data_IF_192830294343
#
_entry.id   IF_192830294343
#
_cell.length_a   1.000
_cell.length_b   1.000
_cell.length_c   1.000
_cell.angle_alpha   90.00
_cell.angle_beta   90.00
_cell.angle_gamma   90.00
#
_symmetry.space_group_name_H-M   'P 1'
#
loop_
_entity.id
_entity.type
_entity.pdbx_description
1 polymer ?
#
# COMPACT_ATOMS: atom_id res chain seq x y z
N UNK A 1 0.70 -4.87 -5.94
CA UNK A 1 1.82 -4.43 -5.66
C UNK A 1 2.04 -5.12 -3.80
N UNK A 2 3.28 -5.84 -3.77
CA UNK A 2 3.82 -6.23 -3.00
C UNK A 2 4.96 -5.46 -2.25
N UNK A 3 5.01 -5.19 -1.11
CA UNK A 3 6.39 -4.69 -0.24
C UNK A 3 6.73 -5.54 0.80
N UNK A 4 7.67 -5.89 0.34
CA UNK A 4 8.13 -6.65 1.61
C UNK A 4 9.03 -6.00 2.54
N UNK A 5 9.04 -6.75 3.98
CA UNK A 5 9.92 -6.30 5.31
C UNK A 5 11.01 -6.05 5.02
N UNK A 6 11.55 -5.17 6.11
CA UNK A 6 13.55 -4.79 5.87
C UNK A 6 13.57 -5.74 6.60
N UNK A 7 14.09 -6.48 7.53
CA UNK A 7 14.34 -7.17 8.42
C UNK A 7 15.28 -8.53 7.40
N UNK A 8 16.50 -9.14 7.99
CA UNK A 8 16.98 -9.90 7.34
C UNK A 8 16.34 -10.85 7.30
N UNK A 9 15.49 -11.23 8.18
CA UNK A 9 14.75 -12.71 7.61
C UNK A 9 13.94 -12.88 6.62
N UNK A 10 13.31 -11.57 6.47
CA UNK A 10 12.30 -11.20 5.28
C UNK A 10 12.60 -10.94 3.68
N UNK A 11 14.36 -10.05 4.14
CA UNK A 11 14.77 -10.06 2.95
C UNK A 11 15.54 -11.85 2.33
N UNK A 12 15.97 -12.11 3.15
CA UNK A 12 16.48 -13.87 2.32
C UNK A 12 15.23 -14.48 2.08
N UNK A 13 13.53 -14.69 2.68
CA UNK A 13 12.77 -15.10 2.22
C UNK A 13 12.01 -14.14 0.57
N UNK A 14 12.65 -13.23 0.77
CA UNK A 14 12.57 -12.62 -0.43
C UNK A 14 11.97 -13.30 -1.71
N UNK A 15 12.63 -14.51 -2.32
CA UNK A 15 12.49 -15.51 -3.19
C UNK A 15 11.51 -16.25 -3.51
N UNK A 16 11.30 -16.55 -1.75
CA UNK A 16 9.72 -17.32 -1.68
C UNK A 16 8.75 -16.71 -1.64
N UNK A 17 8.53 -15.08 -1.40
CA UNK A 17 7.51 -14.58 -1.10
C UNK A 17 6.83 -14.24 -2.60
N UNK A 18 8.07 -14.15 -3.55
CA UNK A 18 8.22 -14.00 -5.08
C UNK A 18 7.08 -14.97 -5.75
N UNK A 19 7.58 -16.34 -5.35
CA UNK A 19 6.86 -17.75 -5.72
C UNK A 19 5.42 -17.42 -5.60
N UNK A 20 5.18 -17.20 -4.86
CA UNK A 20 3.79 -17.05 -4.02
C UNK A 20 2.98 -16.15 -4.58
N UNK A 21 3.55 -14.84 -4.82
CA UNK A 21 2.52 -13.58 -5.10
C UNK A 21 1.76 -14.05 -6.79
N UNK A 22 0.92 -13.43 -6.76
CA UNK A 22 -0.30 -13.71 -7.39
C UNK A 22 0.22 -12.93 -9.23
N UNK A 23 -0.10 -13.67 -10.16
CA UNK A 23 0.43 -13.40 -11.46
C UNK A 23 0.33 -11.65 -11.57
N UNK A 24 1.30 -10.98 -12.22
CA UNK A 24 1.09 -9.38 -12.68
C UNK A 24 0.83 -8.37 -10.96
N UNK A 25 1.37 -9.22 -10.00
CA UNK A 25 1.62 -8.36 -8.39
C UNK A 25 3.16 -8.14 -8.34
N UNK A 26 3.45 -6.96 -8.89
CA UNK A 26 5.14 -7.03 -8.40
C UNK A 26 5.37 -7.25 -6.96
N UNK A 27 6.27 -7.61 -6.53
CA UNK A 27 7.28 -7.81 -4.94
C UNK A 27 8.01 -6.92 -5.10
N UNK A 28 8.31 -5.92 -4.25
CA UNK A 28 9.20 -4.99 -3.88
C UNK A 28 10.27 -5.42 -3.14
N UNK A 29 11.52 -5.32 -2.49
CA UNK A 29 12.52 -5.34 -1.57
C UNK A 29 12.94 -3.68 -1.03
N UNK A 30 12.68 -3.10 -0.73
CA UNK A 30 13.29 -2.24 0.30
C UNK A 30 14.87 -1.76 0.73
N UNK A 31 15.61 -1.26 0.44
CA UNK A 31 16.74 -1.62 0.55
C UNK A 31 16.71 -0.51 2.27
N UNK A 32 17.91 -1.30 3.41
CA UNK A 32 17.75 -0.76 4.42
C UNK A 32 17.46 0.38 5.06
N UNK A 33 18.02 1.57 4.27
CA UNK A 33 18.04 2.71 3.99
C UNK A 33 16.80 3.54 3.75
N UNK A 34 16.00 3.08 3.09
CA UNK A 34 14.54 3.46 2.33
C UNK A 34 13.59 3.69 3.80
N UNK A 35 12.77 4.72 4.13
CA UNK A 35 11.86 4.98 5.08
C UNK A 35 11.15 3.75 5.29
N UNK A 36 10.53 3.73 6.10
CA UNK A 36 9.89 2.53 6.75
C UNK A 36 8.35 2.72 6.53
N UNK A 37 7.84 1.84 5.16
CA UNK A 37 6.84 2.00 4.57
C UNK A 37 5.53 2.56 5.37
N UNK A 38 5.63 1.24 6.29
CA UNK A 38 4.28 1.24 7.27
C UNK A 38 4.16 2.44 8.54
N UNK A 39 5.48 2.89 8.80
CA UNK A 39 5.47 4.09 9.23
C UNK A 39 5.24 5.84 8.65
N UNK A 40 5.51 5.35 6.89
CA UNK A 40 5.48 6.83 6.32
C UNK A 40 3.53 6.75 6.33
N UNK A 41 3.06 5.69 6.37
CA UNK A 41 1.75 5.36 5.78
C UNK A 41 0.65 5.54 7.54
N UNK A 42 1.66 5.64 8.35
CA UNK A 42 0.87 5.66 9.89
C UNK A 42 0.30 4.38 10.11
N UNK A 43 0.57 3.18 9.88
CA UNK A 43 -0.04 2.11 9.97
C UNK A 43 0.77 1.34 10.69
N UNK A 44 0.21 -0.10 11.72
CA UNK A 44 0.67 -0.45 12.27
C UNK A 44 0.29 -1.87 12.11
N UNK A 45 0.85 -2.98 12.91
CA UNK A 45 0.78 -4.62 11.90
C UNK A 45 -0.74 -4.88 12.10
N UNK A 46 -1.27 -5.32 11.18
CA UNK A 46 -2.69 -6.04 10.86
C UNK A 46 -3.48 -5.27 10.49
N UNK A 47 -3.03 -3.58 10.06
CA UNK A 47 -4.01 -2.80 9.87
C UNK A 47 -4.13 -2.72 8.27
N UNK A 48 -5.21 -2.63 7.68
CA UNK A 48 -5.46 -2.03 6.56
C UNK A 48 -5.95 -0.21 5.79
N UNK A 49 -4.56 -0.01 5.06
CA UNK A 49 -4.78 1.06 4.64
C UNK A 49 -5.37 1.32 3.50
N UNK A 50 -6.70 1.67 2.97
CA UNK A 50 -7.14 1.50 1.93
C UNK A 50 -7.33 3.00 1.12
N UNK A 51 -6.85 2.64 0.35
CA UNK A 51 -6.56 4.47 -0.41
C UNK A 51 -7.50 4.52 -1.84
N UNK A 52 -8.32 5.48 -1.88
CA UNK A 52 -8.87 5.78 -3.33
C UNK A 52 -8.03 5.94 -4.53
N UNK A 53 -8.26 5.73 -5.54
CA UNK A 53 -8.11 6.08 -7.51
C UNK A 53 -7.14 7.29 -7.30
N UNK A 54 -7.27 8.46 -6.02
CA UNK A 54 -6.54 9.11 -6.26
C UNK A 54 -5.65 9.76 -5.58
N UNK A 55 -5.17 8.70 -4.81
CA UNK A 55 -3.72 8.56 -3.42
C UNK A 55 -4.83 8.77 -2.25
N UNK A 56 -5.81 9.21 -1.82
CA UNK A 56 -6.07 9.77 -1.04
C UNK A 56 -6.24 8.47 0.02
N UNK A 57 -6.46 8.53 1.37
CA UNK A 57 -6.58 7.36 2.64
C UNK A 57 -8.50 7.35 3.07
N UNK A 58 -9.00 6.17 2.38
CA UNK A 58 -10.27 5.83 2.38
C UNK A 58 -10.92 5.06 3.72
N UNK A 59 -9.91 4.48 3.85
CA UNK A 59 -10.17 3.81 5.19
C UNK A 59 -8.73 3.34 6.08
N UNK A 60 -9.00 3.41 7.17
CA UNK A 60 -7.88 3.35 8.29
C UNK A 60 -8.49 1.94 8.98
N UNK A 61 -8.04 0.40 8.62
CA UNK A 61 -9.06 -0.46 9.87
C UNK A 61 -8.12 -1.19 10.46
N UNK A 62 -8.92 -1.11 12.06
CA UNK A 62 -7.57 -1.44 12.70
C UNK A 62 -8.37 -2.48 13.55
N UNK A 63 -6.97 -3.86 14.22
CA UNK A 63 -7.91 -4.43 15.03
C UNK A 63 -9.03 -3.74 15.99
N UNK A 64 -9.87 -4.76 16.25
CA UNK A 64 -10.17 -6.05 16.18
C UNK A 64 -10.85 -6.28 14.36
N UNK A 65 -11.40 -4.72 13.84
CA UNK A 65 -12.13 -5.25 12.30
C UNK A 65 -11.52 -5.73 11.08
N UNK A 66 -9.95 -5.84 11.69
CA UNK A 66 -8.70 -5.89 10.49
C UNK A 66 -9.05 -7.55 10.01
N UNK A 67 -9.67 -8.41 10.85
CA UNK A 67 -9.56 -9.78 10.83
C UNK A 67 -10.48 -10.11 9.18
N UNK A 68 -9.40 -10.41 8.40
CA UNK A 68 -9.94 -11.11 7.23
C UNK A 68 -11.27 -11.81 7.07
N UNK A 69 -11.73 -12.64 8.15
CA UNK A 69 -12.42 -13.39 7.64
C UNK A 69 -13.90 -12.51 8.32
N UNK A 70 -13.95 -11.35 8.54
CA UNK A 70 -14.84 -10.50 8.70
C UNK A 70 -14.91 -9.65 7.51
N UNK A 71 -16.12 -8.95 7.10
CA UNK A 71 -16.47 -8.46 5.56
C UNK A 71 -16.02 -6.69 5.63
N UNK A 72 -15.45 -6.47 6.77
CA UNK A 72 -15.14 -4.79 7.06
C UNK A 72 -14.23 -4.53 5.40
N UNK A 73 -13.31 -5.44 5.61
CA UNK A 73 -11.38 -4.96 4.61
C UNK A 73 -12.40 -5.24 3.20
N UNK A 74 -13.08 -6.41 3.09
CA UNK A 74 -14.00 -6.69 1.71
C UNK A 74 -14.70 -5.60 0.90
N UNK A 75 -15.32 -4.73 2.71
CA UNK A 75 -16.20 -4.00 2.03
C UNK A 75 -15.60 -2.50 1.61
N UNK A 76 -14.98 -2.30 2.17
CA UNK A 76 -14.21 -1.10 2.10
C UNK A 76 -12.76 -1.22 0.84
N UNK A 77 -12.80 -2.30 0.61
CA UNK A 77 -11.90 -2.47 -0.47
C UNK A 77 -12.78 -2.33 -2.09
N UNK A 78 -14.17 -2.53 -1.62
CA UNK A 78 -15.48 -2.64 -3.31
C UNK A 78 -15.91 -1.41 -3.05
N UNK A 79 -15.97 -0.70 -1.84
CA UNK A 79 -16.64 0.90 -1.67
C UNK A 79 -15.63 1.89 -2.20
N UNK A 80 -14.48 1.42 -1.72
CA UNK A 80 -13.65 2.46 -2.30
C UNK A 80 -13.06 2.84 -3.85
N UNK A 81 -13.10 1.49 -4.30
CA UNK A 81 -13.21 0.82 -6.24
C UNK A 81 -14.48 1.52 -7.03
N UNK A 82 -16.04 1.24 -6.10
CA UNK A 82 -17.40 1.14 -6.90
C UNK A 82 -17.45 3.17 -6.86
N UNK A 83 -16.91 3.72 -7.74
CA UNK A 83 -17.57 5.15 -8.39
C UNK A 83 -17.14 6.19 -7.93
N UNK A 84 -16.55 7.37 -8.46
CA UNK A 84 -16.14 8.84 -7.60
C UNK A 84 -16.19 8.91 -6.29
N UNK A 85 -15.42 8.53 -5.47
CA UNK A 85 -15.16 8.94 -4.17
C UNK A 85 -14.07 9.98 -4.24
N UNK A 86 -12.99 9.75 -5.37
CA UNK A 86 -12.56 10.99 -5.44
C UNK A 86 -13.37 12.29 -6.38
N UNK A 87 -13.45 13.16 -5.78
CA UNK A 87 -13.97 14.46 -5.98
C UNK A 87 -13.22 14.90 -7.12
N UNK A 88 -13.02 16.53 -7.24
CA UNK A 88 -12.20 17.06 -8.12
C UNK A 88 -10.63 16.44 -8.30
N UNK A 89 -10.13 15.51 -9.16
CA UNK A 89 -8.38 15.40 -8.93
C UNK A 89 -8.24 16.53 -9.69
N UNK A 90 -8.32 17.59 -9.92
CA UNK A 90 -7.97 18.84 -10.71
C UNK A 90 -6.65 19.65 -9.33
N UNK A 91 -6.86 18.78 -7.96
CA UNK A 91 -6.08 19.72 -6.93
C UNK A 91 -4.58 19.23 -6.58
N UNK A 92 -4.39 17.73 -7.31
CA UNK A 92 -3.30 17.04 -6.75
C UNK A 92 -2.10 17.37 -7.91
N UNK A 93 -0.96 18.40 -8.21
CA UNK A 93 -0.37 19.01 -9.48
C UNK A 93 0.92 17.29 -8.88
N UNK A 94 0.45 16.85 -10.46
CA UNK A 94 1.35 15.25 -10.87
C UNK A 94 2.84 15.68 -10.47
N UNK A 95 3.06 15.16 -8.82
CA UNK A 95 4.53 14.90 -8.55
C UNK A 95 5.38 14.16 -8.78
N UNK A 96 4.80 13.53 -10.43
CA UNK A 96 5.55 12.72 -11.30
C UNK A 96 6.80 13.25 -12.49
N UNK A 97 7.17 14.60 -12.48
CA UNK A 97 7.55 15.23 -13.32
C UNK A 97 8.73 16.02 -12.86
N UNK A 98 9.20 15.89 -11.37
CA UNK A 98 10.65 16.87 -11.26
C UNK A 98 11.28 16.19 -9.97
N UNK A 99 12.01 14.75 -10.72
CA UNK A 99 13.53 14.45 -10.02
C UNK A 99 14.75 14.12 -11.19
N UNK A 100 14.41 15.31 -12.43
CA UNK A 100 15.37 14.96 -13.40
C UNK A 100 15.53 15.84 -14.37
N UNK A 101 15.33 17.24 -13.63
CA UNK A 101 15.85 18.46 -14.52
C UNK A 101 16.62 19.30 -13.12
N UNK A 102 17.80 18.48 -12.88
CA UNK A 102 18.55 19.02 -12.12
C UNK A 102 20.24 18.45 -11.59
N UNK A 103 20.77 18.34 -12.52
CA UNK A 103 22.06 18.15 -12.55
C UNK A 103 22.54 17.67 -13.93
#
# INVERSE_FOLDING_TARGET
>A
MIINEKAPLSRAMFGELQRHAPPGVPVLQPEPEDPDVWQVLGGDKDDFLVYDRCGRLAFHIQLPFSFLHFPYVESAIRFTHSKDFCGNCSLYPNTTREVRAGM
#
